data_IF_891616456896
#
_entry.id   IF_891616456896
#
_cell.length_a   1.000
_cell.length_b   1.000
_cell.length_c   1.000
_cell.angle_alpha   90.00
_cell.angle_beta   90.00
_cell.angle_gamma   90.00
#
_symmetry.space_group_name_H-M   'P 1'
#
loop_
_entity.id
_entity.type
_entity.pdbx_description
1 polymer ?
#
# COMPACT_ATOMS: atom_id res chain seq x y z
N UNK A 1 -11.08 -17.59 -7.85
CA UNK A 1 -10.87 -17.00 -6.73
C UNK A 1 -12.37 -16.66 -6.12
N UNK A 2 -11.90 -16.99 -4.70
CA UNK A 2 -12.88 -17.12 -3.67
C UNK A 2 -12.73 -16.11 -2.91
N UNK A 3 -12.94 -15.07 -3.92
CA UNK A 3 -13.12 -13.66 -2.74
C UNK A 3 -14.71 -13.77 -2.24
N UNK A 4 -15.31 -14.52 -1.38
CA UNK A 4 -15.80 -14.30 -0.17
C UNK A 4 -15.41 -14.08 1.21
N UNK A 5 -15.75 -13.32 1.38
CA UNK A 5 -15.04 -12.58 3.25
C UNK A 5 -15.55 -14.19 4.30
N UNK A 6 -15.77 -14.74 4.19
CA UNK A 6 -16.29 -16.14 4.39
C UNK A 6 -16.27 -17.29 3.74
N UNK A 7 -14.94 -17.61 3.18
CA UNK A 7 -14.89 -18.39 1.94
C UNK A 7 -15.64 -20.33 2.75
N UNK A 8 -16.51 -20.52 1.89
CA UNK A 8 -17.10 -21.73 2.48
C UNK A 8 -17.39 -22.63 1.28
N UNK A 9 -17.64 -23.78 1.12
CA UNK A 9 -17.98 -24.96 0.13
C UNK A 9 -19.35 -25.20 -0.03
N UNK A 10 -20.03 -24.87 0.96
CA UNK A 10 -22.13 -24.73 0.97
C UNK A 10 -22.62 -23.51 1.92
N UNK A 11 -23.47 -23.14 1.73
CA UNK A 11 -24.42 -22.30 2.16
C UNK A 11 -24.80 -23.06 3.37
N UNK A 12 -25.74 -21.98 4.27
CA UNK A 12 -25.97 -22.97 5.76
C UNK A 12 -27.06 -23.90 5.89
N UNK A 13 -27.53 -23.76 4.09
CA UNK A 13 -28.49 -24.75 4.46
C UNK A 13 -28.01 -25.91 3.22
N UNK A 14 -26.84 -26.06 3.25
CA UNK A 14 -26.03 -27.29 3.10
C UNK A 14 -26.01 -27.40 1.17
N UNK A 15 -27.06 -25.98 0.30
CA UNK A 15 -26.98 -25.86 -0.82
C UNK A 15 -25.13 -25.55 -1.43
N UNK A 16 -24.99 -26.10 -2.56
CA UNK A 16 -23.53 -25.84 -3.04
C UNK A 16 -23.76 -24.31 -3.47
N UNK A 17 -22.63 -23.76 -2.67
CA UNK A 17 -22.94 -22.07 -3.42
C UNK A 17 -22.29 -22.03 -4.72
N UNK A 18 -23.26 -20.56 -5.41
CA UNK A 18 -22.80 -21.07 -7.43
C UNK A 18 -22.04 -19.81 -6.76
N UNK A 19 -21.77 -18.92 -8.63
CA UNK A 19 -21.06 -17.57 -8.77
C UNK A 19 -21.66 -16.55 -8.80
N UNK A 20 -23.28 -16.53 -8.75
CA UNK A 20 -24.07 -15.74 -8.30
C UNK A 20 -24.57 -14.87 -6.77
N UNK A 21 -24.03 -15.81 -6.03
CA UNK A 21 -23.83 -15.47 -4.54
C UNK A 21 -22.79 -14.59 -3.86
N UNK A 22 -22.08 -13.97 -4.69
CA UNK A 22 -20.50 -13.31 -4.91
C UNK A 22 -20.88 -11.75 -4.90
N UNK A 23 -20.81 -11.51 -3.75
CA UNK A 23 -20.37 -9.96 -3.81
C UNK A 23 -18.99 -9.46 -3.79
N UNK A 24 -18.57 -9.21 -5.20
CA UNK A 24 -17.26 -8.89 -5.91
C UNK A 24 -16.77 -7.73 -4.87
N UNK A 25 -16.06 -7.97 -4.20
CA UNK A 25 -15.05 -7.29 -3.42
C UNK A 25 -13.71 -7.64 -4.18
N UNK A 26 -13.24 -6.19 -4.47
CA UNK A 26 -12.04 -6.00 -5.12
C UNK A 26 -11.07 -5.51 -4.41
N UNK A 27 -9.60 -5.09 -4.87
CA UNK A 27 -8.66 -4.53 -4.00
C UNK A 27 -8.63 -3.31 -4.78
N UNK A 28 -8.51 -2.28 -4.73
CA UNK A 28 -8.49 -1.01 -4.91
C UNK A 28 -6.57 -0.37 -5.48
N UNK A 29 -6.39 -0.73 -6.28
CA UNK A 29 -4.90 -0.63 -6.25
C UNK A 29 -4.70 1.36 -7.21
N UNK A 30 -4.15 2.09 -6.06
CA UNK A 30 -3.95 3.63 -6.26
C UNK A 30 -2.67 3.95 -7.04
N UNK A 31 -2.47 4.56 -8.10
CA UNK A 31 -1.98 5.04 -9.48
C UNK A 31 -0.30 4.88 -8.93
N UNK A 32 0.51 4.31 -9.48
CA UNK A 32 1.77 3.97 -9.42
C UNK A 32 2.39 2.94 -8.46
N UNK A 33 1.19 2.54 -7.86
CA UNK A 33 1.23 1.49 -6.85
C UNK A 33 2.14 0.08 -7.34
N UNK A 34 3.13 -0.34 -7.15
CA UNK A 34 3.52 -1.87 -7.46
C UNK A 34 3.41 -3.10 -6.35
N UNK A 35 3.06 -3.97 -6.79
CA UNK A 35 2.76 -5.51 -6.19
C UNK A 35 3.60 -6.05 -6.94
N UNK A 36 4.59 -6.73 -5.99
CA UNK A 36 6.03 -7.32 -5.98
C UNK A 36 5.66 -8.89 -6.47
N UNK A 37 6.43 -9.59 -7.27
CA UNK A 37 6.01 -11.19 -7.55
C UNK A 37 5.48 -11.94 -6.35
N UNK A 38 4.17 -12.80 -6.91
CA UNK A 38 3.75 -13.88 -5.85
C UNK A 38 3.19 -13.09 -4.37
N UNK A 39 2.84 -11.85 -4.45
CA UNK A 39 2.02 -11.61 -3.03
C UNK A 39 0.53 -11.78 -3.54
N UNK A 40 -0.09 -11.82 -2.30
CA UNK A 40 -1.51 -12.19 -2.00
C UNK A 40 -2.00 -11.07 -1.48
N UNK A 41 -2.93 -10.49 -2.40
CA UNK A 41 -4.61 -9.38 -1.64
C UNK A 41 -5.13 -9.70 -1.43
N UNK A 42 -5.95 -9.90 0.17
CA UNK A 42 -6.80 -10.12 0.57
C UNK A 42 -8.43 -8.96 0.31
N UNK A 43 -8.94 -8.94 -0.30
CA UNK A 43 -10.13 -8.47 -0.34
C UNK A 43 -11.15 -8.32 0.63
N UNK A 44 -11.80 -6.95 0.86
CA UNK A 44 -11.49 -5.68 0.48
C UNK A 44 -10.82 -4.70 0.81
N UNK A 45 -9.54 -4.06 0.66
CA UNK A 45 -8.87 -3.53 0.63
C UNK A 45 -8.73 -2.41 -0.46
N UNK A 46 -7.43 -1.38 -0.08
CA UNK A 46 -7.13 -0.34 -0.87
C UNK A 46 -5.35 -0.51 -0.75
N UNK A 47 -4.61 -0.59 -1.70
CA UNK A 47 -3.35 -0.35 -1.78
C UNK A 47 -3.35 1.08 -2.58
N UNK A 48 -2.44 2.33 -1.92
CA UNK A 48 -2.64 3.24 -1.93
C UNK A 48 -1.97 3.69 -3.01
N UNK A 49 -1.42 4.81 -3.64
CA UNK A 49 -0.97 5.54 -4.54
C UNK A 49 0.65 5.44 -4.20
N UNK A 50 1.57 4.83 -5.25
CA UNK A 50 2.69 4.77 -4.99
C UNK A 50 3.58 3.91 -3.70
N UNK A 51 2.38 3.13 -3.08
CA UNK A 51 2.77 2.08 -2.21
C UNK A 51 3.22 0.95 -3.09
N UNK A 52 4.43 -0.02 -2.13
CA UNK A 52 5.06 -1.16 -2.84
C UNK A 52 4.57 -2.18 -1.50
N UNK A 53 4.14 -2.98 -2.54
CA UNK A 53 4.30 -4.51 -1.54
C UNK A 53 5.60 -5.54 -1.85
N UNK A 54 5.95 -6.13 -1.03
CA UNK A 54 7.47 -6.39 -1.29
C UNK A 54 7.29 -8.00 -1.75
N UNK A 55 7.71 -8.64 -2.56
CA UNK A 55 7.49 -10.16 -3.60
C UNK A 55 7.11 -11.09 -1.97
N UNK A 56 5.95 -12.09 -2.76
CA UNK A 56 5.94 -12.67 -1.86
C UNK A 56 4.67 -12.75 -0.56
N UNK A 57 4.47 -11.16 -0.03
CA UNK A 57 3.87 -10.77 1.27
C UNK A 57 2.13 -11.33 0.48
N UNK A 58 1.68 -11.49 2.08
CA UNK A 58 0.20 -12.03 2.04
C UNK A 58 -0.34 -10.25 2.71
N UNK A 59 -1.10 -9.42 1.80
CA UNK A 59 -1.72 -8.29 2.64
C UNK A 59 -3.01 -8.37 3.25
N UNK A 60 -3.49 -7.72 4.48
CA UNK A 60 -4.52 -8.40 5.08
C UNK A 60 -4.84 -7.13 5.64
N UNK A 61 -5.13 -5.93 5.02
CA UNK A 61 -5.06 -4.49 5.54
C UNK A 61 -4.31 -3.65 4.36
N UNK A 62 -5.17 -2.47 4.49
CA UNK A 62 -5.07 -1.21 3.41
C UNK A 62 -3.24 -0.85 3.68
N UNK A 63 -3.27 -0.71 2.73
CA UNK A 63 -2.04 0.02 2.50
C UNK A 63 -1.56 1.59 2.34
N UNK A 64 -1.15 2.57 3.13
CA UNK A 64 -1.36 3.38 2.61
C UNK A 64 -0.24 4.26 1.97
N UNK A 65 -0.78 5.05 0.96
CA UNK A 65 0.35 5.55 -0.33
C UNK A 65 1.52 6.10 0.53
N UNK A 66 2.78 5.64 -0.60
CA UNK A 66 3.92 5.39 -0.77
C UNK A 66 4.61 4.26 0.62
N UNK A 67 3.55 3.53 1.42
CA UNK A 67 3.47 2.85 2.36
C UNK A 67 4.49 1.35 2.04
N UNK A 68 5.44 1.10 2.21
CA UNK A 68 6.59 -0.33 1.75
C UNK A 68 5.97 -1.45 3.15
N UNK A 69 5.22 -2.65 2.63
CA UNK A 69 4.52 -3.43 3.26
C UNK A 69 5.18 -4.63 3.02
N UNK A 70 5.59 -6.21 3.67
CA UNK A 70 6.38 -7.13 3.49
C UNK A 70 6.19 -8.16 4.31
N UNK A 71 5.93 -9.35 3.99
CA UNK A 71 6.06 -10.53 4.76
C UNK A 71 4.12 -11.10 5.20
N UNK A 72 4.69 -12.15 6.09
CA UNK A 72 3.14 -12.70 6.20
C UNK A 72 3.00 -13.15 7.39
N UNK A 73 1.37 -12.35 8.05
CA UNK A 73 1.15 -11.09 7.58
C UNK A 73 1.79 -9.99 7.10
N UNK A 74 1.35 -9.46 6.01
CA UNK A 74 2.14 -8.20 5.61
C UNK A 74 1.86 -6.57 6.57
N UNK A 75 3.25 -6.26 7.33
CA UNK A 75 3.74 -5.08 8.00
C UNK A 75 4.08 -4.45 7.04
N UNK A 76 3.52 -2.91 7.76
CA UNK A 76 4.56 -1.93 7.21
C UNK A 76 5.53 -2.00 7.62
N UNK A 77 7.10 -1.47 7.18
CA UNK A 77 8.61 -2.07 7.01
C UNK A 77 9.32 -0.60 6.84
N UNK A 78 8.36 0.54 6.34
CA UNK A 78 8.74 1.87 5.83
C UNK A 78 8.28 2.27 4.88
N UNK A 79 8.83 3.32 4.38
CA UNK A 79 7.95 3.96 2.95
C UNK A 79 9.14 4.30 1.67
N UNK A 80 8.26 4.24 0.67
CA UNK A 80 9.30 4.40 -0.75
C UNK A 80 8.94 5.36 -1.51
N UNK A 81 9.54 6.29 -2.03
CA UNK A 81 9.12 7.40 -3.09
C UNK A 81 8.95 7.23 -4.74
N UNK A 82 8.60 7.83 -5.05
CA UNK A 82 8.00 7.90 -6.36
C UNK A 82 9.00 6.63 -7.50
N UNK A 83 9.75 6.98 -7.35
CA UNK A 83 10.93 5.72 -7.65
C UNK A 83 11.32 4.12 -6.89
N UNK A 84 10.31 4.14 -6.15
CA UNK A 84 10.08 2.63 -5.58
C UNK A 84 11.26 2.70 -4.84
N UNK A 85 12.20 3.65 -4.27
CA UNK A 85 13.22 3.27 -3.63
C UNK A 85 13.13 3.18 -1.84
N UNK A 86 13.28 2.78 -1.05
CA UNK A 86 13.26 3.17 0.33
C UNK A 86 13.35 4.46 0.29
N UNK A 87 12.49 5.31 0.75
CA UNK A 87 13.24 6.78 1.67
C UNK A 87 14.06 6.49 3.26
N UNK A 88 14.96 7.50 3.15
CA UNK A 88 15.88 7.84 4.52
C UNK A 88 15.51 8.45 4.89
N UNK A 89 15.54 8.42 6.49
CA UNK A 89 14.68 9.26 7.53
C UNK A 89 15.85 10.10 8.50
N UNK A 90 15.43 11.35 8.04
CA UNK A 90 16.38 12.34 8.52
C UNK A 90 15.93 13.58 9.19
N UNK A 91 16.01 13.50 10.70
CA UNK A 91 15.34 14.44 11.84
C UNK A 91 13.74 14.70 11.43
N UNK A 92 13.12 13.71 10.99
CA UNK A 92 11.53 13.48 11.18
C UNK A 92 11.14 14.13 9.66
N UNK A 93 12.14 13.79 8.57
CA UNK A 93 11.91 14.16 7.26
C UNK A 93 12.06 13.62 6.38
N UNK A 94 11.65 12.28 5.46
CA UNK A 94 12.12 11.85 5.12
C UNK A 94 12.14 11.67 3.70
N UNK A 95 13.26 11.23 2.37
CA UNK A 95 14.32 11.72 1.90
C UNK A 95 14.44 10.68 0.13
N UNK A 96 14.28 10.72 -0.62
CA UNK A 96 14.18 9.93 -1.35
C UNK A 96 15.41 9.75 -2.09
N UNK A 97 16.06 9.03 -1.98
CA UNK A 97 17.63 8.71 -2.42
C UNK A 97 18.30 9.21 -3.62
N UNK A 98 17.72 9.32 -4.69
CA UNK A 98 17.54 9.32 -6.13
C UNK A 98 16.97 10.59 -6.33
N UNK A 99 16.12 11.14 -6.20
CA UNK A 99 15.42 12.48 -6.78
C UNK A 99 15.90 13.46 -5.48
N UNK A 100 15.67 13.37 -4.43
CA UNK A 100 15.85 14.28 -3.05
C UNK A 100 14.11 14.89 -2.78
N UNK A 101 13.52 14.27 -3.24
CA UNK A 101 12.01 14.49 -3.17
C UNK A 101 11.87 14.51 -1.53
N UNK A 102 11.09 15.17 -0.81
CA UNK A 102 10.92 15.40 0.60
C UNK A 102 10.01 15.12 0.99
N UNK A 103 9.51 14.02 2.19
CA UNK A 103 8.18 13.73 2.72
C UNK A 103 8.23 13.89 4.19
N UNK A 104 6.87 14.55 4.67
CA UNK A 104 6.95 14.38 6.43
C UNK A 104 5.81 13.43 6.70
N UNK A 105 5.96 12.23 7.99
CA UNK A 105 5.05 11.54 8.18
C UNK A 105 3.82 12.27 9.52
N UNK A 106 2.15 11.96 9.27
CA UNK A 106 1.99 12.43 10.35
C UNK A 106 0.89 11.41 9.85
N UNK A 107 0.59 10.86 11.40
CA UNK A 107 -0.88 10.31 11.70
C UNK A 107 -0.74 8.91 11.45
N UNK A 108 0.46 7.89 11.00
CA UNK A 108 0.93 7.09 9.98
C UNK A 108 0.62 6.99 8.98
N UNK A 109 0.64 7.95 7.76
CA UNK A 109 0.66 8.92 6.61
C UNK A 109 1.81 9.89 5.85
N UNK A 110 2.22 9.04 5.12
CA UNK A 110 3.23 10.27 4.31
C UNK A 110 2.69 11.32 3.07
N UNK A 111 3.17 12.41 3.16
CA UNK A 111 3.02 13.31 2.29
C UNK A 111 4.38 13.69 2.12
N UNK A 112 4.09 14.48 0.52
CA UNK A 112 5.19 15.64 0.15
C UNK A 112 4.99 16.77 0.88
N UNK A 113 6.82 17.05 1.31
CA UNK A 113 6.60 17.86 2.29
C UNK A 113 6.10 19.36 1.92
N UNK A 114 5.76 19.74 0.34
CA UNK A 114 5.81 21.06 -0.14
C UNK A 114 6.73 21.25 -1.00
N UNK A 115 7.07 22.18 -1.58
CA UNK A 115 8.39 22.70 -2.28
C UNK A 115 9.09 23.53 -0.95
N UNK A 116 10.29 22.66 -0.56
CA UNK A 116 11.43 24.17 -0.26
C UNK A 116 11.63 25.19 -0.88
N UNK A 117 10.81 26.29 0.27
CA UNK A 117 10.87 27.70 0.09
C UNK A 117 12.49 27.59 0.39
N UNK A 118 12.46 28.17 -1.26
CA UNK A 118 13.77 28.98 -1.52
C UNK A 118 13.52 30.11 -0.76
N UNK A 119 14.96 30.27 0.12
CA UNK A 119 15.17 31.84 0.81
C UNK A 119 15.38 32.58 -0.60
N UNK A 120 14.86 33.26 -0.88
CA UNK A 120 14.89 34.27 -1.72
C UNK A 120 15.42 35.45 -0.80
N UNK A 121 16.56 34.99 -0.58
CA UNK A 121 17.39 36.30 0.31
C UNK A 121 17.86 37.22 -0.36
N UNK A 122 17.04 37.82 -0.91
CA UNK A 122 17.77 39.06 -2.09
C UNK A 122 17.54 40.27 -1.55
N UNK A 123 18.47 40.81 -0.54
CA UNK A 123 19.07 41.92 -0.02
C UNK A 123 20.54 42.34 -0.49
#
# INVERSE_FOLDING_TARGET
>A
LTNDTYPRAVNPDLSQKSGDDWDAVGVDIGDGAAIGARSVCVAPMRIGAWALVAAGSVVTRDVPDFGLVAGVPAKRIGWVGRTGRRLAEKDGVWVCPDTGETFIERDGALRPAGPAQEEENHG
#
